data_IF_978849640890
#
_entry.id   IF_978849640890
#
_cell.length_a   1.000
_cell.length_b   1.000
_cell.length_c   1.000
_cell.angle_alpha   90.00
_cell.angle_beta   90.00
_cell.angle_gamma   90.00
#
_symmetry.space_group_name_H-M   'P 1'
#
loop_
_entity.id
_entity.type
_entity.pdbx_description
1 polymer ?
#
# COMPACT_ATOMS: atom_id res chain seq x y z
N UNK A 1 3.07 17.40 10.17
CA UNK A 1 2.61 15.86 10.28
C UNK A 1 2.76 15.53 11.20
N UNK A 2 4.12 14.88 11.87
CA UNK A 2 4.52 14.42 12.61
C UNK A 2 4.20 14.91 14.16
N UNK A 3 4.06 15.81 14.61
CA UNK A 3 3.75 16.14 16.01
C UNK A 3 2.78 16.49 16.04
N UNK A 4 1.42 16.58 14.52
CA UNK A 4 0.19 16.05 15.15
C UNK A 4 -0.26 14.79 15.38
N UNK A 5 0.30 13.64 14.71
CA UNK A 5 -0.14 12.13 14.76
C UNK A 5 0.50 11.64 16.45
N UNK A 6 1.75 12.16 16.48
CA UNK A 6 2.10 12.01 17.91
C UNK A 6 1.33 12.58 19.32
N UNK A 7 0.94 13.85 18.86
CA UNK A 7 -0.35 14.82 20.05
C UNK A 7 -1.36 13.82 19.96
N UNK A 8 -1.88 13.39 19.14
CA UNK A 8 -3.36 13.20 18.55
C UNK A 8 -3.43 11.43 19.28
N UNK A 9 -2.23 10.74 19.30
CA UNK A 9 -2.10 9.39 19.97
C UNK A 9 -2.69 9.37 21.24
N UNK A 10 -1.80 10.75 21.98
CA UNK A 10 -2.21 10.78 23.27
C UNK A 10 -3.03 11.29 23.62
N UNK A 11 -3.83 11.62 22.83
CA UNK A 11 -5.26 12.52 23.66
C UNK A 11 -6.49 11.95 23.75
N UNK A 12 -5.96 10.19 24.07
CA UNK A 12 -7.17 9.62 24.49
C UNK A 12 -8.87 9.38 23.82
N UNK A 13 -8.79 10.45 22.74
CA UNK A 13 -9.92 10.50 21.85
C UNK A 13 -10.14 9.64 20.88
N UNK A 14 -10.37 8.42 20.93
CA UNK A 14 -10.38 7.01 19.95
C UNK A 14 -11.20 7.24 18.55
N UNK A 15 -12.33 7.94 19.27
CA UNK A 15 -13.23 8.06 17.65
C UNK A 15 -12.92 9.32 16.81
N UNK A 16 -11.84 10.34 17.05
CA UNK A 16 -11.29 11.21 16.48
C UNK A 16 -10.33 10.61 15.70
N UNK A 17 -9.24 9.36 16.55
CA UNK A 17 -8.10 9.49 15.77
C UNK A 17 -8.33 8.18 14.94
N UNK A 18 -9.54 7.35 15.29
CA UNK A 18 -10.22 6.63 14.32
C UNK A 18 -10.41 7.08 13.07
N UNK A 19 -11.13 8.20 12.90
CA UNK A 19 -11.48 9.42 11.83
C UNK A 19 -10.32 9.59 11.04
N UNK A 20 -9.01 10.02 11.79
CA UNK A 20 -7.26 10.42 11.25
C UNK A 20 -7.02 9.25 10.69
N UNK A 21 -6.89 8.04 10.93
CA UNK A 21 -5.89 7.15 10.65
C UNK A 21 -6.78 6.68 8.77
N UNK A 22 -7.64 6.96 8.67
CA UNK A 22 -8.18 7.07 7.36
C UNK A 22 -7.45 7.92 6.37
N UNK A 23 -7.35 8.84 6.90
CA UNK A 23 -6.70 9.90 6.01
C UNK A 23 -5.02 10.16 5.85
N UNK A 24 -4.12 9.35 6.74
CA UNK A 24 -2.96 9.40 7.00
C UNK A 24 -2.73 8.18 5.98
N UNK A 25 -1.30 8.76 5.43
CA UNK A 25 -0.54 8.07 4.36
C UNK A 25 0.62 7.80 4.89
N UNK A 26 1.58 7.40 4.76
CA UNK A 26 3.01 6.89 5.18
C UNK A 26 3.63 7.77 6.46
N UNK A 27 3.40 6.64 7.77
CA UNK A 27 3.75 7.29 8.70
C UNK A 27 5.21 6.75 9.11
N UNK A 28 5.62 7.65 9.66
CA UNK A 28 7.33 6.81 10.21
C UNK A 28 7.09 5.25 11.03
N UNK A 29 7.97 4.53 11.32
CA UNK A 29 8.26 3.44 11.81
C UNK A 29 7.88 3.71 13.32
N UNK A 30 8.83 4.65 13.93
CA UNK A 30 8.48 5.10 15.22
C UNK A 30 7.24 5.88 15.24
N UNK A 31 6.65 6.35 14.56
CA UNK A 31 4.53 6.73 14.62
C UNK A 31 3.83 5.40 15.07
N UNK A 32 4.42 4.66 13.98
CA UNK A 32 3.64 3.18 13.98
C UNK A 32 3.71 2.64 15.12
N UNK A 33 4.47 2.42 15.39
CA UNK A 33 5.07 1.72 16.96
C UNK A 33 4.30 2.35 18.22
N UNK A 34 4.36 3.22 18.42
CA UNK A 34 3.56 4.02 18.89
C UNK A 34 1.81 4.38 18.56
N UNK A 35 1.41 4.26 17.31
CA UNK A 35 0.44 3.98 17.29
C UNK A 35 -0.09 2.09 17.90
N UNK A 36 0.47 1.47 17.41
CA UNK A 36 0.63 0.26 17.58
C UNK A 36 0.38 -0.41 19.20
N UNK A 37 1.49 0.46 19.97
CA UNK A 37 1.24 0.36 21.66
C UNK A 37 -0.29 1.02 21.98
N UNK A 38 -0.83 1.90 22.01
CA UNK A 38 -2.03 2.55 22.48
C UNK A 38 -3.15 2.53 21.49
N UNK A 39 -3.42 1.83 20.43
CA UNK A 39 -4.65 2.29 19.93
C UNK A 39 -5.22 0.76 20.06
N UNK A 40 -6.78 0.74 19.67
CA UNK A 40 -7.42 -0.38 19.29
C UNK A 40 -7.54 -1.24 18.19
N UNK A 41 -7.25 -2.68 18.87
CA UNK A 41 -7.17 -3.43 17.69
C UNK A 41 -8.43 -3.77 17.05
N UNK A 42 -9.07 -3.36 15.81
CA UNK A 42 -10.50 -3.07 15.12
C UNK A 42 -9.73 -2.85 13.70
N UNK A 43 -10.67 -3.34 12.91
CA UNK A 43 -10.79 -3.42 11.85
C UNK A 43 -10.34 -2.16 10.88
N UNK A 44 -10.30 -0.95 11.33
CA UNK A 44 -9.76 0.35 10.96
C UNK A 44 -8.45 0.51 10.78
N UNK A 45 -7.88 -0.34 12.19
CA UNK A 45 -6.43 -0.42 12.59
C UNK A 45 -6.00 -1.82 11.74
N UNK A 46 -6.28 -2.74 11.81
CA UNK A 46 -5.73 -3.43 10.83
C UNK A 46 -5.56 -3.04 8.94
N UNK A 47 -6.88 -2.21 8.59
CA UNK A 47 -6.70 -2.12 7.36
C UNK A 47 -5.34 -0.72 7.06
N UNK A 48 -5.61 0.33 8.16
CA UNK A 48 -4.17 0.80 8.11
C UNK A 48 -2.95 0.56 8.40
N UNK A 49 -2.65 -0.16 9.20
CA UNK A 49 -1.01 -0.84 9.09
C UNK A 49 -1.42 -1.69 8.20
N UNK A 50 -1.91 -2.36 7.21
CA UNK A 50 -1.73 -2.69 5.87
C UNK A 50 -1.42 -2.01 4.90
N UNK A 51 -1.82 -0.47 5.09
CA UNK A 51 -1.73 0.20 4.00
C UNK A 51 -0.20 1.04 4.14
N UNK A 52 0.58 0.59 4.93
CA UNK A 52 1.57 1.33 5.49
C UNK A 52 3.01 1.10 5.25
N UNK A 53 3.59 1.49 4.24
CA UNK A 53 4.50 0.92 3.56
C UNK A 53 5.73 0.54 4.72
N UNK A 54 5.68 1.24 6.07
CA UNK A 54 6.56 1.02 6.75
C UNK A 54 6.21 0.07 7.89
N UNK A 55 5.60 -0.37 7.92
CA UNK A 55 4.60 -1.79 8.73
C UNK A 55 5.55 -2.80 8.98
N UNK A 56 6.67 -3.10 10.20
CA UNK A 56 6.92 -4.25 10.48
C UNK A 56 6.21 -5.52 10.07
N UNK A 57 7.12 -6.54 9.84
CA UNK A 57 6.02 -8.21 9.33
C UNK A 57 5.53 -8.61 10.96
N UNK A 58 5.73 -8.26 11.99
CA UNK A 58 4.91 -7.98 13.17
C UNK A 58 3.47 -7.05 13.34
N UNK A 59 3.77 -6.35 12.64
CA UNK A 59 2.41 -4.98 12.56
C UNK A 59 1.95 -5.96 11.68
N UNK A 60 2.05 -5.99 10.33
CA UNK A 60 1.47 -6.76 9.36
C UNK A 60 0.81 -7.76 9.90
N UNK A 61 1.37 -9.05 10.25
CA UNK A 61 0.93 -10.20 10.78
C UNK A 61 -0.02 -9.95 12.17
N UNK A 62 -0.11 -8.84 13.04
CA UNK A 62 -1.29 -8.36 13.61
C UNK A 62 -2.23 -8.26 12.90
N UNK A 63 -2.15 -6.99 11.94
CA UNK A 63 -3.13 -6.48 11.19
C UNK A 63 -4.00 -8.57 10.80
N UNK A 64 -3.02 -8.74 9.97
CA UNK A 64 -4.12 -9.30 9.39
C UNK A 64 -4.43 -10.53 10.11
N UNK A 65 -4.17 -10.53 11.38
CA UNK A 65 -4.97 -11.69 12.34
C UNK A 65 -6.57 -11.22 12.68
N UNK A 66 -6.38 -9.49 13.16
CA UNK A 66 -7.60 -8.78 13.50
C UNK A 66 -8.55 -8.90 12.11
N UNK A 67 -7.83 -8.27 11.07
CA UNK A 67 -8.94 -8.70 10.20
C UNK A 67 -9.22 -9.78 9.73
N UNK A 68 -8.40 -10.87 9.19
CA UNK A 68 -9.41 -12.41 9.30
C UNK A 68 -9.58 -13.37 10.61
N UNK A 69 -9.94 -12.76 11.53
CA UNK A 69 -10.24 -12.66 12.83
C UNK A 69 -11.29 -14.18 12.93
N UNK A 70 -11.95 -13.94 11.65
CA UNK A 70 -13.51 -15.05 11.67
C UNK A 70 -12.99 -15.85 10.06
N UNK A 71 -11.77 -16.18 10.17
CA UNK A 71 -11.36 -16.84 9.05
C UNK A 71 -10.25 -18.30 9.25
N UNK A 72 -10.69 -19.24 9.94
CA UNK A 72 -9.38 -20.08 10.54
C UNK A 72 -8.84 -20.51 9.55
N UNK A 73 -9.05 -20.95 8.22
CA UNK A 73 -8.08 -21.08 7.26
C UNK A 73 -6.64 -19.53 7.49
N UNK A 74 -7.30 -18.12 7.09
CA UNK A 74 -6.42 -17.95 6.94
C UNK A 74 -5.91 -17.49 8.14
N UNK A 75 -5.81 -17.51 9.14
CA UNK A 75 -5.19 -17.79 11.02
C UNK A 75 -4.20 -19.04 10.63
N UNK A 76 -4.74 -20.04 10.06
CA UNK A 76 -3.44 -21.09 9.47
C UNK A 76 -2.94 -21.28 8.94
N UNK A 77 -2.79 -20.11 7.78
CA UNK A 77 -1.61 -20.08 7.28
C UNK A 77 -0.97 -19.25 7.69
N UNK A 78 -1.22 -17.92 8.78
CA UNK A 78 -0.38 -17.18 8.92
C UNK A 78 0.62 -17.98 10.43
N UNK A 79 0.11 -18.87 11.02
CA UNK A 79 1.01 -19.89 11.44
C UNK A 79 2.08 -20.50 11.03
N UNK A 80 1.72 -21.30 9.68
CA UNK A 80 2.57 -21.63 9.19
C UNK A 80 3.57 -20.80 8.38
N UNK A 81 3.38 -19.73 8.01
CA UNK A 81 4.25 -18.41 7.84
C UNK A 81 5.16 -17.78 8.99
N UNK A 82 4.31 -17.81 10.17
CA UNK A 82 5.15 -17.57 11.36
C UNK A 82 6.60 -18.30 11.29
N UNK A 83 6.96 -19.27 11.28
CA UNK A 83 8.11 -20.00 10.97
C UNK A 83 8.80 -19.76 9.89
N UNK A 84 8.68 -19.25 8.79
CA UNK A 84 9.56 -19.04 7.86
C UNK A 84 10.19 -17.80 7.50
N UNK A 85 11.19 -17.41 7.25
CA UNK A 85 12.40 -16.22 6.80
C UNK A 85 11.44 -15.28 6.32
N UNK A 86 11.92 -13.71 6.42
CA UNK A 86 10.92 -12.79 6.10
C UNK A 86 10.62 -12.65 4.62
N UNK A 87 11.78 -12.96 3.85
CA UNK A 87 11.82 -13.17 2.21
C UNK A 87 10.64 -14.30 1.94
N UNK A 88 10.39 -15.40 2.47
CA UNK A 88 9.52 -16.60 2.19
C UNK A 88 8.63 -15.64 2.47
N UNK A 89 7.95 -15.24 3.72
CA UNK A 89 6.72 -14.60 4.34
C UNK A 89 6.52 -13.97 3.77
N UNK A 90 7.27 -12.58 3.19
CA UNK A 90 6.58 -11.38 2.13
C UNK A 90 6.18 -12.04 0.89
N UNK A 91 6.48 -12.89 0.57
CA UNK A 91 7.04 -13.61 -1.30
C UNK A 91 5.51 -14.36 -1.09
N UNK A 92 4.84 -15.08 0.25
CA UNK A 92 4.05 -15.65 -0.04
C UNK A 92 2.88 -15.13 0.10
N UNK A 93 2.91 -14.15 0.90
CA UNK A 93 1.53 -12.83 0.84
C UNK A 93 1.36 -12.34 -0.25
N UNK A 94 2.54 -11.68 -0.92
CA UNK A 94 2.20 -11.47 -2.08
C UNK A 94 1.62 -11.83 -3.25
N UNK A 95 1.48 -13.24 -3.00
CA UNK A 95 1.12 -14.16 -4.36
C UNK A 95 -0.23 -15.20 -3.45
N UNK A 96 -0.66 -14.87 -2.57
CA UNK A 96 -1.86 -15.20 -2.08
C UNK A 96 -3.31 -14.71 -2.64
N UNK A 97 -4.29 -15.47 -2.27
CA UNK A 97 -5.68 -15.27 -3.02
C UNK A 97 -6.54 -14.49 -1.94
N UNK A 98 -6.13 -14.18 -1.30
CA UNK A 98 -6.24 -13.35 -0.03
C UNK A 98 -5.95 -11.82 -0.47
N UNK A 99 -7.12 -11.10 -0.32
CA UNK A 99 -6.90 -9.46 -0.47
C UNK A 99 -6.03 -8.68 0.72
N UNK A 100 -5.94 -8.89 1.44
CA UNK A 100 -5.53 -8.34 2.57
C UNK A 100 -4.19 -8.80 2.44
N UNK A 101 -4.20 -10.13 2.42
CA UNK A 101 -2.46 -10.61 2.51
C UNK A 101 -1.73 -10.34 1.22
N UNK A 102 -2.37 -10.35 -0.10
CA UNK A 102 -1.73 -9.33 -0.75
C UNK A 102 -1.51 -7.93 -1.33
N UNK A 103 -2.81 -7.38 -0.55
CA UNK A 103 -2.68 -5.53 -0.37
C UNK A 103 -1.59 -5.02 0.29
N UNK A 104 -1.19 -6.20 1.72
CA UNK A 104 -0.70 -5.71 2.99
C UNK A 104 0.91 -5.78 2.20
N UNK A 105 1.36 -6.77 1.14
CA UNK A 105 2.69 -7.42 1.14
C UNK A 105 3.05 -6.65 -0.42
N UNK A 106 2.13 -6.16 -1.07
CA UNK A 106 2.30 -5.65 -2.42
C UNK A 106 2.77 -3.98 -2.20
N UNK A 107 2.29 -3.61 -0.75
CA UNK A 107 2.15 -2.27 -0.41
C UNK A 107 3.29 -2.23 0.42
N UNK A 108 4.30 -3.01 0.89
CA UNK A 108 5.05 -3.11 2.18
C UNK A 108 6.44 -2.57 1.47
N UNK A 109 7.09 -2.25 2.24
CA UNK A 109 8.64 -2.04 1.73
C UNK A 109 9.75 -3.02 1.51
N UNK A 110 9.11 -3.92 2.27
CA UNK A 110 9.72 -5.52 2.83
C UNK A 110 9.46 -6.43 1.85
N UNK A 111 8.66 -6.42 0.98
CA UNK A 111 8.17 -7.09 -0.12
C UNK A 111 9.83 -6.77 -1.24
N UNK A 112 9.92 -8.41 -1.55
CA UNK A 112 11.33 -8.49 -2.39
C UNK A 112 10.94 -7.87 -3.95
N UNK A 113 11.35 -6.91 -4.38
CA UNK A 113 11.33 -6.50 -5.66
C UNK A 113 11.53 -7.20 -6.99
N UNK A 114 11.81 -8.56 -6.91
CA UNK A 114 11.59 -9.45 -7.61
C UNK A 114 10.26 -10.26 -8.43
N UNK A 115 9.66 -10.33 -6.53
CA UNK A 115 8.02 -10.47 -6.43
C UNK A 115 7.06 -9.40 -7.26
N UNK A 116 7.55 -7.98 -6.83
CA UNK A 116 6.75 -6.67 -7.08
C UNK A 116 6.07 -6.99 -8.87
N UNK A 117 7.48 -7.09 -9.08
CA UNK A 117 7.79 -6.97 -10.59
C UNK A 117 7.22 -8.07 -11.24
N UNK A 118 7.29 -9.37 -10.64
CA UNK A 118 6.15 -10.58 -11.39
C UNK A 118 4.99 -10.66 -11.28
N UNK A 119 4.47 -9.57 -10.37
CA UNK A 119 2.90 -9.07 -10.24
C UNK A 119 2.37 -9.45 -11.45
N UNK A 120 1.40 -10.27 -12.01
CA UNK A 120 0.72 -10.52 -13.22
C UNK A 120 -0.90 -9.67 -13.65
N UNK A 121 -1.57 -10.07 -12.23
CA UNK A 121 -2.62 -9.51 -12.32
C UNK A 121 -2.98 -7.77 -11.97
N UNK A 122 -4.12 -7.27 -13.83
CA UNK A 122 -3.72 -5.77 -13.61
C UNK A 122 -4.40 -5.05 -12.39
N UNK A 123 -5.43 -6.11 -11.59
CA UNK A 123 -5.65 -5.53 -10.73
C UNK A 123 -5.00 -4.96 -9.31
N UNK A 124 -4.03 -5.38 -9.73
CA UNK A 124 -2.78 -5.00 -8.65
C UNK A 124 -1.19 -4.36 -8.97
N UNK A 125 -1.22 -4.29 -9.95
CA UNK A 125 -0.26 -3.56 -10.84
C UNK A 125 -0.24 -1.84 -10.36
N UNK A 126 -1.09 -1.28 -9.88
CA UNK A 126 -0.79 0.17 -8.93
C UNK A 126 -0.43 -0.20 -8.01
N UNK A 127 -1.08 -0.93 -7.36
CA UNK A 127 -0.39 -1.37 -6.00
C UNK A 127 0.99 -1.96 -5.89
N UNK A 128 0.97 -2.58 -6.59
CA UNK A 128 2.58 -3.09 -6.71
C UNK A 128 3.72 -1.63 -7.63
N UNK A 129 3.15 -1.22 -8.25
CA UNK A 129 3.84 -0.20 -8.72
C UNK A 129 3.97 0.77 -8.20
N UNK A 130 3.34 1.41 -7.11
CA UNK A 130 3.58 2.52 -5.79
C UNK A 130 4.40 2.26 -5.28
N UNK A 131 4.71 1.12 -4.78
CA UNK A 131 5.61 0.50 -3.95
C UNK A 131 6.86 1.08 -4.19
N UNK A 132 7.68 1.87 -3.16
CA UNK A 132 9.24 2.23 -3.59
C UNK A 132 10.41 1.43 -3.36
N UNK A 133 10.29 -0.07 -3.58
CA UNK A 133 10.97 -1.03 -3.98
C UNK A 133 10.67 -1.81 -5.40
N UNK A 134 9.34 -1.63 -6.18
CA UNK A 134 9.57 -1.78 -7.58
C UNK A 134 10.32 -1.22 -8.47
N UNK A 135 10.82 -2.21 -9.73
CA UNK A 135 12.22 -1.88 -10.02
C UNK A 135 12.03 -1.21 -11.30
N UNK A 136 12.52 -0.08 -11.60
CA UNK A 136 12.57 1.02 -12.16
C UNK A 136 12.29 0.95 -13.62
N UNK A 137 13.04 -0.09 -14.25
CA UNK A 137 13.33 -0.49 -15.11
C UNK A 137 12.10 -1.55 -15.55
N UNK A 138 11.47 -2.28 -15.07
CA UNK A 138 10.15 -2.95 -14.80
C UNK A 138 9.02 -1.75 -14.80
N UNK A 139 9.30 -0.79 -14.16
CA UNK A 139 8.16 0.53 -14.27
C UNK A 139 7.77 1.17 -15.40
N UNK A 140 9.53 1.60 -16.07
CA UNK A 140 9.32 2.04 -17.80
C UNK A 140 9.05 1.44 -18.87
N UNK A 141 9.58 -0.19 -18.81
CA UNK A 141 8.81 -1.51 -19.73
C UNK A 141 7.12 -1.70 -19.47
N UNK A 142 6.97 -1.33 -18.51
CA UNK A 142 5.33 -1.19 -18.17
C UNK A 142 4.60 0.14 -18.75
N UNK A 143 5.02 1.55 -18.08
CA UNK A 143 4.09 2.29 -18.90
C UNK A 143 4.62 2.81 -20.27
N UNK A 144 5.75 2.32 -21.01
CA UNK A 144 6.07 2.29 -22.23
C UNK A 144 4.64 1.09 -23.11
N UNK A 145 4.28 0.09 -22.26
CA UNK A 145 3.44 -0.76 -23.10
C UNK A 145 2.09 0.14 -23.06
N UNK A 146 2.02 0.45 -21.39
CA UNK A 146 0.45 0.96 -21.30
C UNK A 146 0.75 2.10 -20.28
N UNK A 147 0.79 3.36 -21.55
CA UNK A 147 0.97 4.69 -21.00
C UNK A 147 -0.27 5.54 -19.86
N UNK A 148 -1.48 4.48 -19.66
CA UNK A 148 -2.64 4.67 -19.14
C UNK A 148 -2.27 4.82 -17.63
N UNK A 149 -1.89 3.69 -16.86
CA UNK A 149 -1.30 3.43 -16.38
C UNK A 149 -0.34 4.62 -15.04
N UNK A 150 -0.28 5.43 -15.83
CA UNK A 150 0.32 6.73 -15.03
C UNK A 150 -0.43 7.75 -14.47
N UNK A 151 -1.53 7.91 -14.99
CA UNK A 151 -2.38 8.48 -14.68
C UNK A 151 -2.91 8.01 -13.01
N UNK A 152 -2.77 6.63 -12.65
CA UNK A 152 -2.89 6.11 -11.57
C UNK A 152 -1.91 5.59 -10.75
N UNK A 153 -0.78 6.28 -10.66
CA UNK A 153 0.44 6.33 -9.97
C UNK A 153 0.23 7.41 -8.81
N UNK A 154 0.75 7.48 -7.75
CA UNK A 154 0.89 8.22 -7.10
C UNK A 154 2.05 9.30 -6.99
N UNK A 155 3.10 8.72 -7.75
CA UNK A 155 4.24 9.83 -8.30
C UNK A 155 4.71 9.26 -9.82
N UNK A 156 3.63 9.73 -10.98
CA UNK A 156 3.42 9.16 -11.96
C UNK A 156 4.80 9.88 -12.41
N UNK A 157 4.79 9.69 -13.92
CA UNK A 157 6.19 10.12 -14.87
C UNK A 157 5.75 11.57 -15.67
N UNK A 158 6.05 12.67 -15.28
CA UNK A 158 5.44 14.09 -15.54
C UNK A 158 4.89 14.29 -16.65
N UNK A 159 6.21 13.62 -17.34
CA UNK A 159 6.31 14.18 -19.52
C UNK A 159 5.15 13.18 -19.66
N UNK A 160 4.82 11.83 -19.26
CA UNK A 160 3.75 11.08 -19.69
C UNK A 160 2.70 11.23 -19.53
N UNK A 161 2.21 12.08 -18.46
CA UNK A 161 0.93 12.63 -18.00
C UNK A 161 0.91 13.69 -18.92
N UNK A 162 1.81 14.69 -18.94
CA UNK A 162 1.93 15.97 -20.09
C UNK A 162 1.83 15.69 -21.91
N UNK A 163 2.24 14.54 -22.11
CA UNK A 163 1.95 14.00 -23.56
C UNK A 163 0.38 13.66 -23.77
N UNK A 164 -0.42 12.62 -22.38
CA UNK A 164 -1.76 12.36 -22.65
C UNK A 164 -2.45 13.49 -22.30
N UNK A 165 -2.15 14.45 -21.84
CA UNK A 165 -3.06 15.42 -21.59
C UNK A 165 -3.43 16.50 -23.17
N UNK A 166 -1.80 16.49 -23.61
CA UNK A 166 -1.81 16.47 -25.18
C UNK A 166 -2.33 16.04 -25.98
N UNK A 167 -1.92 15.01 -26.16
CA UNK A 167 -2.29 13.77 -27.54
C UNK A 167 -2.76 12.84 -27.03
N UNK A 168 -3.57 12.30 -25.88
CA UNK A 168 -4.75 11.45 -25.23
C UNK A 168 -5.38 11.11 -26.41
N UNK A 169 -5.60 9.73 -26.79
CA UNK A 169 -6.27 9.26 -28.23
C UNK A 169 -7.88 9.86 -27.45
N UNK A 170 -8.47 9.94 -26.50
CA UNK A 170 -9.94 9.86 -26.06
C UNK A 170 -9.92 11.48 -25.29
N UNK A 171 -10.92 12.08 -25.57
CA UNK A 171 -11.22 13.31 -24.78
C UNK A 171 -11.42 13.32 -23.29
N UNK A 172 -11.81 12.21 -22.82
CA UNK A 172 -11.77 11.75 -21.24
C UNK A 172 -10.02 11.36 -21.06
N UNK A 173 -9.16 10.85 -21.89
CA UNK A 173 -7.99 10.45 -21.03
C UNK A 173 -7.14 12.00 -21.48
N UNK A 174 -7.37 12.83 -22.24
CA UNK A 174 -6.76 14.08 -22.25
C UNK A 174 -7.06 14.83 -20.89
N UNK A 175 -8.77 14.40 -20.42
CA UNK A 175 -8.93 15.76 -19.40
C UNK A 175 -8.89 15.18 -18.01
N UNK A 176 -8.63 13.62 -17.97
CA UNK A 176 -7.70 13.25 -16.99
C UNK A 176 -6.85 13.18 -16.25
N UNK A 177 -6.18 13.73 -17.46
CA UNK A 177 -4.77 13.97 -18.00
C UNK A 177 -4.26 15.25 -17.21
N UNK A 178 -5.09 16.42 -17.51
CA UNK A 178 -5.16 17.52 -17.33
C UNK A 178 -5.28 17.41 -15.12
N UNK A 179 -6.46 16.86 -14.78
CA UNK A 179 -7.07 16.84 -13.88
C UNK A 179 -5.52 16.35 -12.91
N UNK A 180 -4.93 15.28 -13.36
CA UNK A 180 -3.55 14.69 -12.68
C UNK A 180 -2.37 15.52 -12.63
N UNK A 181 -2.02 16.25 -13.25
CA UNK A 181 -1.26 17.73 -13.71
C UNK A 181 -1.87 18.48 -12.64
N UNK A 182 -3.21 18.80 -12.67
CA UNK A 182 -3.92 19.88 -11.66
C UNK A 182 -3.52 19.54 -9.88
N UNK A 183 -3.68 18.09 -9.67
CA UNK A 183 -3.58 17.57 -8.57
C UNK A 183 -2.12 17.61 -8.08
N UNK A 184 -0.84 17.73 -8.78
CA UNK A 184 0.58 17.74 -8.77
C UNK A 184 0.98 18.91 -8.85
N UNK A 185 0.47 19.80 -9.00
CA UNK A 185 1.28 21.51 -9.13
C UNK A 185 0.46 22.42 -7.79
#
# INVERSE_FOLDING_TARGET
>A
MLLNATSLIRSDDWDFLESALISWDNLPAVVLKELQQNTPRNDIWAKFFLRQENSSRAQVNEALRVYYALDPDALAQLDVLAKQPDRIWWSTLAKSNLTFFKFGALNNRHTPPAVLAAEIDPEWWIVAMNNPRFPVDVLKARLKRDPLLSLELVNPELDLVRQLALNGKTRAIREQAMRKLDELY
#
